data_IF_346367087884
#
_entry.id   IF_346367087884
#
_cell.length_a   1.000
_cell.length_b   1.000
_cell.length_c   1.000
_cell.angle_alpha   90.00
_cell.angle_beta   90.00
_cell.angle_gamma   90.00
#
_symmetry.space_group_name_H-M   'P 1'
#
loop_
_entity.id
_entity.type
_entity.pdbx_description
1 polymer ?
#
# COMPACT_ATOMS: atom_id res chain seq x y z
N UNK A 1 -2.51 -32.08 -25.68
CA UNK A 1 -2.67 -32.18 -24.34
C UNK A 1 -3.33 -32.85 -23.96
N UNK A 2 -2.02 -32.83 -22.48
CA UNK A 2 -2.52 -34.06 -21.90
C UNK A 2 -2.72 -33.88 -20.11
N UNK A 3 -3.92 -34.05 -19.67
CA UNK A 3 -4.23 -33.41 -17.78
C UNK A 3 -3.51 -34.48 -17.03
N UNK A 4 -2.63 -33.99 -16.37
CA UNK A 4 -2.10 -34.64 -15.18
C UNK A 4 -2.62 -34.49 -13.90
N UNK A 5 -3.60 -33.45 -13.46
CA UNK A 5 -4.53 -33.49 -12.88
C UNK A 5 -5.71 -32.38 -13.31
N UNK A 6 -6.27 -32.10 -12.13
CA UNK A 6 -8.02 -30.83 -12.48
C UNK A 6 -7.33 -29.84 -12.81
N UNK A 7 -5.55 -29.50 -12.12
CA UNK A 7 -5.49 -28.46 -12.64
C UNK A 7 -3.83 -28.30 -13.92
N UNK A 8 -3.23 -29.11 -13.79
CA UNK A 8 -2.34 -29.26 -14.63
C UNK A 8 -1.90 -29.75 -15.87
N UNK A 9 -2.15 -29.33 -16.80
CA UNK A 9 -1.81 -30.12 -18.23
C UNK A 9 -0.28 -29.83 -18.63
N UNK A 10 0.61 -31.10 -19.45
CA UNK A 10 1.54 -31.06 -20.03
C UNK A 10 0.43 -30.81 -22.03
N UNK A 11 1.10 -30.41 -22.67
CA UNK A 11 1.80 -30.13 -24.08
C UNK A 11 2.98 -30.16 -24.59
N UNK A 12 2.70 -31.20 -25.56
CA UNK A 12 4.48 -31.59 -26.39
C UNK A 12 3.86 -30.55 -27.76
N UNK A 13 5.00 -29.52 -28.62
CA UNK A 13 4.71 -28.81 -29.19
C UNK A 13 6.20 -28.99 -29.70
N UNK A 14 6.57 -29.24 -31.38
CA UNK A 14 7.46 -29.13 -31.74
C UNK A 14 8.09 -27.92 -32.47
N UNK A 15 8.74 -27.59 -31.47
CA UNK A 15 9.46 -26.18 -32.24
C UNK A 15 10.78 -25.98 -33.38
N UNK A 16 10.89 -27.76 -33.71
CA UNK A 16 11.35 -27.50 -34.68
C UNK A 16 11.90 -29.15 -35.21
N UNK A 17 12.59 -29.49 -36.33
CA UNK A 17 12.56 -31.02 -36.30
C UNK A 17 13.96 -31.23 -35.35
N UNK A 18 14.76 -30.50 -34.97
CA UNK A 18 15.85 -30.94 -33.81
C UNK A 18 15.48 -30.44 -32.64
N UNK A 19 13.92 -29.90 -32.12
CA UNK A 19 13.69 -29.39 -30.32
C UNK A 19 12.45 -29.70 -30.85
N UNK A 20 12.41 -30.29 -29.67
CA UNK A 20 10.52 -30.84 -29.07
C UNK A 20 10.52 -29.94 -27.80
N UNK A 21 9.69 -29.04 -27.56
CA UNK A 21 8.90 -28.12 -25.76
C UNK A 21 7.71 -28.82 -25.55
N UNK A 22 8.21 -29.04 -24.06
CA UNK A 22 7.27 -29.34 -23.22
C UNK A 22 6.70 -28.66 -22.49
N UNK A 23 5.54 -28.12 -22.50
CA UNK A 23 4.54 -26.89 -21.85
C UNK A 23 3.94 -27.41 -20.88
N UNK A 24 4.20 -26.98 -19.62
CA UNK A 24 3.45 -27.03 -18.71
C UNK A 24 2.27 -25.94 -18.34
N UNK A 25 1.21 -26.32 -17.84
CA UNK A 25 0.22 -25.50 -17.80
C UNK A 25 -0.67 -25.66 -17.25
N UNK A 26 -0.87 -24.19 -16.14
CA UNK A 26 -1.75 -24.76 -14.69
C UNK A 26 -3.17 -23.33 -14.98
N UNK A 27 -4.34 -24.25 -14.97
CA UNK A 27 -5.64 -23.71 -15.29
C UNK A 27 -5.14 -22.91 -16.95
N UNK A 28 -5.41 -23.69 -17.82
CA UNK A 28 -4.79 -23.39 -18.84
C UNK A 28 -3.92 -22.32 -19.21
N UNK A 29 -3.15 -21.73 -18.34
CA UNK A 29 -2.14 -20.66 -18.45
C UNK A 29 -0.60 -21.43 -18.73
N UNK A 30 -0.19 -20.87 -19.64
CA UNK A 30 1.40 -21.42 -19.57
C UNK A 30 2.14 -20.72 -18.83
N UNK A 31 2.75 -22.00 -18.05
CA UNK A 31 3.34 -21.64 -16.60
C UNK A 31 5.20 -21.69 -17.04
N UNK A 32 5.04 -22.53 -18.01
CA UNK A 32 6.98 -23.17 -17.93
C UNK A 32 6.29 -24.06 -19.66
N UNK A 33 7.97 -23.65 -20.27
CA UNK A 33 8.67 -24.51 -21.18
C UNK A 33 9.78 -25.28 -20.96
N UNK A 34 10.44 -26.60 -21.62
CA UNK A 34 11.60 -27.28 -21.78
C UNK A 34 11.63 -27.39 -23.09
N UNK A 35 12.88 -27.29 -23.28
CA UNK A 35 12.79 -27.26 -24.56
C UNK A 35 13.90 -28.82 -24.63
N UNK A 36 13.99 -29.56 -25.34
CA UNK A 36 14.84 -31.29 -25.35
C UNK A 36 15.17 -31.11 -26.95
N UNK A 37 16.70 -31.47 -27.09
CA UNK A 37 16.87 -32.09 -28.74
C UNK A 37 17.35 -33.65 -28.75
N UNK A 38 17.35 -34.31 -29.57
CA UNK A 38 17.32 -35.60 -29.81
C UNK A 38 18.42 -36.39 -29.11
N UNK A 39 19.67 -35.68 -28.35
CA UNK A 39 20.89 -36.49 -27.71
C UNK A 39 20.15 -36.72 -26.46
N UNK A 40 19.61 -34.95 -25.90
CA UNK A 40 18.99 -35.26 -24.63
C UNK A 40 17.69 -35.89 -24.53
N UNK A 41 16.55 -36.87 -25.25
CA UNK A 41 15.65 -37.29 -25.55
C UNK A 41 16.44 -39.29 -25.68
N UNK A 42 17.32 -39.35 -26.32
CA UNK A 42 17.65 -40.50 -26.31
C UNK A 42 18.76 -41.14 -24.85
N UNK A 43 19.04 -39.55 -24.17
CA UNK A 43 19.83 -40.33 -22.48
C UNK A 43 19.14 -40.04 -21.98
N UNK A 44 17.41 -39.51 -21.93
CA UNK A 44 16.27 -39.35 -20.97
C UNK A 44 16.01 -41.14 -21.07
N UNK A 45 16.12 -41.46 -22.13
CA UNK A 45 15.56 -42.99 -22.78
C UNK A 45 16.66 -44.32 -22.50
N UNK A 46 17.31 -43.78 -22.00
CA UNK A 46 18.73 -44.91 -22.17
C UNK A 46 18.96 -45.53 -23.43
N UNK A 47 19.39 -44.64 -24.08
CA UNK A 47 18.88 -45.17 -25.69
C UNK A 47 18.33 -45.97 -26.28
N UNK A 48 16.91 -46.09 -25.69
CA UNK A 48 15.84 -46.59 -26.42
C UNK A 48 15.32 -45.94 -27.53
N UNK A 49 15.23 -44.63 -27.58
CA UNK A 49 15.03 -43.48 -28.36
C UNK A 49 16.38 -42.92 -29.08
N UNK A 50 16.43 -42.79 -30.75
CA UNK A 50 17.45 -41.99 -31.19
C UNK A 50 16.85 -40.67 -31.43
N UNK A 51 15.94 -40.44 -31.52
CA UNK A 51 15.13 -39.20 -32.42
C UNK A 51 13.76 -38.81 -31.27
N UNK A 52 13.47 -37.47 -31.35
CA UNK A 52 12.39 -36.95 -31.18
C UNK A 52 11.37 -37.13 -31.87
N UNK A 53 11.05 -38.05 -32.56
CA UNK A 53 9.98 -38.55 -33.18
C UNK A 53 9.41 -39.84 -32.44
N UNK A 54 10.58 -40.31 -32.26
CA UNK A 54 10.53 -42.19 -31.55
C UNK A 54 10.45 -41.77 -29.75
N UNK A 55 10.92 -40.72 -29.84
CA UNK A 55 10.70 -40.14 -27.94
C UNK A 55 8.95 -39.63 -27.41
N UNK A 56 8.35 -38.93 -28.74
CA UNK A 56 7.02 -38.65 -28.74
C UNK A 56 6.24 -39.58 -28.62
N UNK A 57 6.40 -40.90 -29.68
CA UNK A 57 5.76 -41.84 -29.67
C UNK A 57 5.39 -42.69 -28.80
N UNK A 58 6.94 -42.38 -28.03
CA UNK A 58 7.07 -43.52 -26.63
C UNK A 58 5.91 -43.11 -25.29
N UNK A 59 6.20 -40.99 -25.62
CA UNK A 59 5.65 -40.72 -24.63
C UNK A 59 4.20 -40.59 -24.41
N UNK A 60 3.68 -40.59 -26.03
CA UNK A 60 2.30 -40.66 -26.10
C UNK A 60 2.01 -41.99 -25.80
N UNK A 61 2.30 -43.05 -25.85
CA UNK A 61 2.03 -44.53 -25.58
C UNK A 61 1.86 -44.96 -24.35
N UNK A 62 2.96 -43.80 -23.82
CA UNK A 62 2.73 -44.09 -21.62
C UNK A 62 1.92 -42.95 -21.45
N UNK A 63 1.61 -41.59 -22.22
CA UNK A 63 0.30 -40.89 -21.70
C UNK A 63 -0.87 -41.74 -21.55
N UNK A 64 -1.19 -42.31 -22.39
CA UNK A 64 -2.32 -43.21 -23.29
C UNK A 64 -2.43 -44.51 -22.40
N UNK A 65 -1.42 -45.44 -22.05
CA UNK A 65 -1.10 -46.02 -20.45
C UNK A 65 -1.30 -46.10 -19.39
N UNK A 66 -2.58 -46.13 -18.61
CA UNK A 66 -2.59 -45.68 -17.20
C UNK A 66 -1.54 -45.27 -16.73
N UNK A 67 -1.47 -43.93 -16.63
CA UNK A 67 -0.43 -43.14 -15.72
C UNK A 67 -1.36 -42.99 -14.36
N UNK A 68 -0.77 -43.84 -13.01
CA UNK A 68 -1.56 -43.71 -11.88
C UNK A 68 -0.96 -43.19 -10.91
N UNK A 69 0.19 -42.33 -11.03
CA UNK A 69 1.22 -41.61 -9.89
C UNK A 69 1.77 -40.96 -10.79
N UNK A 70 1.38 -39.99 -11.08
CA UNK A 70 2.21 -38.56 -11.17
C UNK A 70 2.77 -37.61 -10.63
N UNK A 71 3.45 -37.61 -9.63
CA UNK A 71 4.10 -36.64 -8.41
C UNK A 71 5.01 -35.45 -8.91
N UNK A 72 4.14 -34.14 -8.81
CA UNK A 72 4.95 -32.73 -9.16
C UNK A 72 5.28 -32.49 -7.54
N UNK A 73 6.90 -32.03 -7.31
CA UNK A 73 7.38 -31.63 -6.21
C UNK A 73 7.25 -30.12 -6.47
N UNK A 74 7.46 -28.62 -6.20
CA UNK A 74 7.71 -27.75 -6.88
C UNK A 74 9.09 -27.17 -5.73
N UNK A 75 9.99 -27.86 -5.96
CA UNK A 75 11.15 -27.48 -5.30
C UNK A 75 12.36 -27.42 -6.30
N UNK A 76 12.68 -26.43 -7.26
CA UNK A 76 13.80 -25.81 -8.03
C UNK A 76 13.61 -27.21 -9.37
N UNK A 77 13.20 -28.17 -9.19
CA UNK A 77 13.66 -28.96 -10.43
C UNK A 77 11.84 -29.78 -10.42
N UNK A 78 11.25 -30.30 -11.88
CA UNK A 78 10.84 -30.79 -12.29
C UNK A 78 11.02 -32.39 -12.28
N UNK A 79 10.46 -33.08 -11.37
CA UNK A 79 10.93 -34.62 -11.34
C UNK A 79 8.77 -35.43 -11.90
N UNK A 80 9.08 -35.91 -13.07
CA UNK A 80 8.53 -36.87 -13.37
C UNK A 80 8.64 -38.35 -13.41
N UNK A 81 7.80 -39.17 -12.66
CA UNK A 81 7.80 -40.28 -12.60
C UNK A 81 6.48 -41.29 -12.83
N UNK A 82 6.64 -42.16 -13.74
CA UNK A 82 6.01 -42.82 -14.10
C UNK A 82 6.26 -44.46 -14.22
N UNK A 83 5.10 -45.43 -13.79
CA UNK A 83 5.61 -47.01 -14.23
C UNK A 83 5.55 -47.14 -15.91
N UNK A 84 6.98 -48.26 -15.94
CA UNK A 84 7.07 -48.59 -17.51
C UNK A 84 6.19 -50.02 -17.51
N UNK A 85 5.75 -50.44 -18.31
CA UNK A 85 5.60 -52.11 -18.74
C UNK A 85 5.95 -52.05 -19.67
N UNK A 86 6.85 -53.08 -19.73
CA UNK A 86 7.73 -53.83 -21.00
C UNK A 86 7.10 -54.84 -21.49
N UNK A 87 6.44 -54.92 -22.69
CA UNK A 87 5.60 -56.56 -23.45
C UNK A 87 5.01 -56.95 -22.36
N UNK A 88 4.69 -58.31 -22.71
CA UNK A 88 3.79 -59.34 -22.10
C UNK A 88 4.08 -60.02 -20.96
N UNK A 89 5.38 -59.20 -20.59
CA UNK A 89 6.16 -60.14 -18.94
C UNK A 89 6.23 -58.79 -18.26
N UNK A 90 5.22 -58.66 -16.74
CA UNK A 90 5.12 -57.99 -15.69
C UNK A 90 6.14 -57.65 -15.04
N UNK A 91 6.82 -56.99 -15.94
CA UNK A 91 8.20 -55.90 -15.42
C UNK A 91 7.29 -54.73 -15.37
N UNK A 92 7.60 -54.35 -13.93
CA UNK A 92 7.27 -52.64 -13.90
C UNK A 92 8.46 -51.67 -13.13
N UNK A 93 8.61 -51.36 -14.03
CA UNK A 93 10.11 -50.11 -13.45
C UNK A 93 9.35 -48.70 -13.49
N UNK A 94 9.80 -47.74 -12.41
CA UNK A 94 9.52 -46.74 -12.27
C UNK A 94 10.73 -46.02 -13.03
N UNK A 95 10.24 -45.06 -14.03
CA UNK A 95 11.20 -44.39 -14.80
C UNK A 95 11.00 -43.09 -14.03
N UNK A 96 12.11 -42.37 -13.86
CA UNK A 96 12.40 -41.06 -13.05
C UNK A 96 13.06 -39.89 -13.73
N UNK A 97 12.35 -39.03 -14.13
CA UNK A 97 13.43 -37.69 -15.12
C UNK A 97 13.28 -36.81 -14.51
N UNK A 98 14.78 -36.41 -13.74
CA UNK A 98 14.88 -34.87 -13.15
C UNK A 98 14.94 -34.03 -14.11
N UNK A 99 14.40 -33.05 -14.27
CA UNK A 99 14.88 -31.56 -15.58
C UNK A 99 15.35 -30.37 -14.30
N UNK A 100 16.50 -29.90 -14.57
CA UNK A 100 17.17 -28.82 -13.73
C UNK A 100 16.38 -27.52 -14.45
N UNK A 101 15.82 -27.22 -13.66
CA UNK A 101 14.62 -25.97 -14.22
C UNK A 101 15.46 -24.34 -14.23
N UNK A 102 17.03 -24.23 -13.68
CA UNK A 102 17.25 -22.87 -14.41
C UNK A 102 16.88 -22.49 -15.40
N UNK A 103 16.45 -21.57 -15.43
CA UNK A 103 15.63 -20.34 -16.43
C UNK A 103 16.89 -19.84 -17.21
N UNK A 104 17.11 -20.16 -18.03
CA UNK A 104 17.92 -19.19 -19.05
C UNK A 104 16.82 -18.34 -19.68
N UNK A 105 16.84 -17.44 -18.87
CA UNK A 105 16.83 -15.95 -19.75
C UNK A 105 17.16 -15.87 -20.54
N UNK A 106 17.22 -15.78 -21.97
CA UNK A 106 17.74 -14.63 -22.99
C UNK A 106 18.08 -13.45 -22.65
N UNK A 107 18.71 -13.20 -21.55
CA UNK A 107 19.28 -11.81 -21.83
C UNK A 107 20.15 -11.64 -22.28
N UNK A 108 19.83 -10.28 -23.83
CA UNK A 108 21.03 -9.84 -24.27
C UNK A 108 21.16 -8.37 -23.28
N UNK A 109 22.20 -8.40 -23.20
CA UNK A 109 23.17 -7.06 -22.46
C UNK A 109 22.21 -6.01 -22.59
N UNK A 110 21.02 -5.89 -21.57
CA UNK A 110 20.32 -4.89 -21.27
C UNK A 110 20.65 -4.50 -20.00
N UNK A 111 21.31 -3.32 -19.60
CA UNK A 111 21.71 -2.49 -18.79
C UNK A 111 19.72 -2.24 -18.09
N UNK A 112 19.65 -2.90 -16.92
CA UNK A 112 18.18 -2.57 -16.30
C UNK A 112 18.34 -1.90 -14.99
N UNK A 113 17.83 -1.40 -14.20
CA UNK A 113 17.90 -1.21 -12.74
C UNK A 113 17.50 -2.50 -11.81
N UNK A 114 17.29 -3.67 -12.34
CA UNK A 114 16.60 -4.65 -11.65
C UNK A 114 18.07 -5.21 -10.70
N UNK A 115 17.90 -5.62 -9.63
CA UNK A 115 18.83 -6.09 -8.89
C UNK A 115 20.11 -7.66 -9.75
N UNK A 116 21.10 -7.25 -10.02
CA UNK A 116 22.12 -8.26 -10.62
C UNK A 116 21.50 -9.81 -9.91
N UNK A 117 21.47 -9.94 -8.26
CA UNK A 117 20.92 -11.48 -8.26
C UNK A 117 19.07 -11.02 -7.19
N UNK A 118 18.47 -11.47 -7.52
CA UNK A 118 17.10 -11.47 -7.24
C UNK A 118 17.23 -12.38 -6.10
N UNK A 119 18.06 -13.65 -5.67
CA UNK A 119 18.13 -14.66 -4.58
C UNK A 119 18.59 -13.93 -3.41
N UNK A 120 19.81 -12.43 -3.56
CA UNK A 120 20.08 -12.36 -2.79
C UNK A 120 19.69 -10.61 -2.35
N UNK A 121 18.89 -10.31 -2.92
CA UNK A 121 17.80 -9.19 -2.37
C UNK A 121 16.67 -9.60 -2.11
N UNK A 122 16.16 -11.20 -1.87
CA UNK A 122 15.21 -11.77 -0.87
C UNK A 122 15.89 -12.16 0.36
N UNK A 123 17.08 -12.06 0.13
CA UNK A 123 17.77 -12.68 1.32
C UNK A 123 17.73 -11.43 2.48
N UNK A 124 18.20 -10.52 1.55
CA UNK A 124 18.28 -8.59 2.60
C UNK A 124 16.86 -8.76 3.11
N UNK A 125 16.10 -8.78 1.88
CA UNK A 125 14.45 -8.70 2.37
C UNK A 125 13.69 -9.49 3.79
N UNK A 126 14.24 -10.98 3.45
CA UNK A 126 14.04 -11.30 4.68
C UNK A 126 14.82 -10.98 6.32
N UNK A 127 16.05 -10.71 6.02
CA UNK A 127 16.78 -9.97 6.85
C UNK A 127 15.89 -8.65 7.66
N UNK A 128 15.75 -7.52 6.81
CA UNK A 128 15.20 -6.58 7.01
C UNK A 128 14.18 -6.47 7.98
N UNK A 129 13.09 -7.49 6.88
CA UNK A 129 11.62 -7.92 7.56
C UNK A 129 11.50 -8.65 9.10
N UNK A 130 12.73 -9.34 9.27
CA UNK A 130 13.09 -10.00 10.69
C UNK A 130 13.31 -8.77 11.45
N UNK A 131 14.30 -8.20 11.07
CA UNK A 131 14.65 -7.03 12.15
C UNK A 131 13.70 -5.86 12.61
N UNK A 132 13.12 -5.46 11.75
CA UNK A 132 11.68 -4.64 11.95
C UNK A 132 10.47 -4.90 12.43
N UNK A 133 10.12 -6.08 12.37
CA UNK A 133 9.60 -6.99 13.24
C UNK A 133 9.81 -7.26 14.79
N UNK A 134 11.31 -7.48 14.81
CA UNK A 134 11.16 -7.57 16.31
C UNK A 134 11.66 -6.38 16.51
N UNK A 135 12.41 -5.10 15.76
CA UNK A 135 12.20 -3.88 15.90
C UNK A 135 11.09 -2.76 16.63
N UNK A 136 9.75 -3.43 16.52
CA UNK A 136 8.83 -3.11 17.05
C UNK A 136 7.62 -4.04 18.03
N UNK A 137 8.17 -5.28 18.36
CA UNK A 137 8.42 -6.01 19.48
C UNK A 137 8.98 -5.73 20.42
N UNK A 138 10.30 -5.12 20.52
CA UNK A 138 10.96 -5.02 21.31
C UNK A 138 11.32 -3.41 21.44
N UNK A 139 10.46 -2.56 21.30
CA UNK A 139 10.70 -1.60 20.97
C UNK A 139 10.30 -0.74 22.02
N UNK A 140 9.92 -1.46 23.39
CA UNK A 140 9.14 -1.16 24.99
C UNK A 140 10.32 -1.36 25.86
N UNK A 141 11.96 -1.93 25.10
CA UNK A 141 12.80 -2.34 26.03
C UNK A 141 14.00 -1.12 25.37
N UNK A 142 13.60 -0.28 24.87
CA UNK A 142 14.51 0.65 24.32
C UNK A 142 14.11 2.21 24.71
N UNK A 143 15.28 3.35 24.90
CA UNK A 143 14.29 4.43 25.27
C UNK A 143 13.30 5.07 24.42
N UNK A 144 12.57 5.79 24.93
CA UNK A 144 11.49 6.65 23.86
C UNK A 144 12.25 7.22 23.03
N UNK A 145 12.94 8.19 23.40
CA UNK A 145 13.52 8.89 22.35
C UNK A 145 15.36 9.01 23.00
N UNK A 146 16.12 8.98 22.24
CA UNK A 146 17.41 9.56 22.21
C UNK A 146 17.98 10.54 21.07
N UNK A 147 18.88 11.69 21.96
CA UNK A 147 19.56 12.54 20.90
C UNK A 147 20.59 11.65 20.06
N UNK A 148 20.62 12.71 18.90
CA UNK A 148 21.36 11.94 18.03
C UNK A 148 23.01 12.50 18.04
N UNK A 149 24.01 11.44 18.19
CA UNK A 149 25.41 12.21 18.67
C UNK A 149 25.69 12.78 17.82
N UNK A 150 26.48 13.73 18.04
CA UNK A 150 27.27 15.05 17.04
C UNK A 150 28.19 14.26 16.08
N UNK A 151 28.45 12.99 16.09
CA UNK A 151 29.44 12.64 15.55
C UNK A 151 28.59 11.63 14.22
N UNK A 152 27.61 11.02 14.48
CA UNK A 152 26.36 10.60 13.48
C UNK A 152 25.75 12.09 12.93
N UNK A 153 25.19 12.84 13.17
CA UNK A 153 25.29 14.05 12.67
C UNK A 153 26.41 14.76 11.82
N UNK A 154 27.66 15.05 12.48
CA UNK A 154 28.52 15.26 11.28
C UNK A 154 28.71 14.14 10.18
N UNK A 155 28.63 12.99 10.27
CA UNK A 155 29.34 11.70 9.45
C UNK A 155 27.90 12.13 8.61
N UNK A 156 26.67 12.22 8.92
CA UNK A 156 25.42 12.77 7.62
C UNK A 156 25.50 13.60 6.98
N UNK A 157 25.55 14.65 7.98
CA UNK A 157 25.88 16.11 7.19
C UNK A 157 27.02 16.09 5.82
N UNK A 158 28.44 16.22 6.38
CA UNK A 158 29.59 15.96 5.68
C UNK A 158 29.69 14.78 4.62
N UNK A 159 28.95 13.81 4.63
CA UNK A 159 29.48 12.51 3.73
C UNK A 159 28.94 13.24 2.22
N UNK A 160 30.08 12.72 1.48
CA UNK A 160 30.41 12.94 -0.37
C UNK A 160 29.21 12.14 -1.23
N UNK A 161 28.57 12.76 -1.94
CA UNK A 161 27.99 12.12 -3.27
C UNK A 161 28.81 11.03 -3.73
N UNK A 162 27.62 9.50 -3.39
CA UNK A 162 28.96 8.09 -4.14
C UNK A 162 29.04 8.50 -5.33
N UNK A 163 30.02 8.25 -6.29
CA UNK A 163 30.11 8.04 -7.22
C UNK A 163 29.99 7.15 -7.95
N UNK A 164 29.75 6.09 -7.10
CA UNK A 164 29.55 4.34 -7.77
C UNK A 164 28.82 4.12 -6.67
N UNK A 165 27.99 3.09 -7.42
CA UNK A 165 26.98 2.07 -6.75
C UNK A 165 27.80 1.57 -5.23
N UNK A 166 26.57 1.57 -4.50
CA UNK A 166 27.06 0.62 -2.45
C UNK A 166 26.44 -0.52 -2.76
N UNK A 167 26.88 -1.69 -1.85
CA UNK A 167 25.79 -2.91 -1.54
C UNK A 167 24.86 -2.33 -0.99
N UNK A 168 23.56 -2.90 -0.99
CA UNK A 168 22.27 -2.69 -0.49
C UNK A 168 22.49 -3.44 1.24
N UNK A 169 23.07 -4.24 1.39
CA UNK A 169 23.35 -4.19 2.62
C UNK A 169 24.05 -3.74 3.20
N UNK A 170 25.40 -2.83 2.27
CA UNK A 170 26.20 -2.31 3.11
C UNK A 170 24.95 -0.89 3.92
N UNK A 171 24.45 -0.43 2.84
CA UNK A 171 23.29 0.86 3.11
C UNK A 171 22.36 0.36 4.12
N UNK A 172 21.62 -0.83 4.51
CA UNK A 172 20.87 -1.53 5.41
C UNK A 172 21.64 -1.41 6.34
N UNK A 173 22.89 -1.75 6.83
CA UNK A 173 24.18 -1.91 7.81
C UNK A 173 23.74 -0.69 8.32
N UNK A 174 24.29 0.45 7.28
CA UNK A 174 24.05 2.25 7.70
C UNK A 174 23.05 2.32 8.06
N UNK A 175 21.78 2.28 7.84
CA UNK A 175 20.46 2.94 8.20
C UNK A 175 20.02 2.30 9.69
N UNK A 176 21.00 0.82 10.19
CA UNK A 176 20.58 0.26 11.46
C UNK A 176 21.36 0.74 12.82
N UNK A 177 22.39 1.65 11.80
CA UNK A 177 23.63 2.03 13.36
C UNK A 177 23.34 3.66 13.09
N UNK A 178 23.07 4.38 12.01
CA UNK A 178 23.18 5.90 12.17
C UNK A 178 21.33 6.18 11.94
N UNK A 179 20.91 5.95 11.83
CA UNK A 179 19.47 6.32 11.33
C UNK A 179 18.05 5.65 12.56
N UNK A 180 18.07 4.48 12.43
CA UNK A 180 16.88 3.50 13.22
C UNK A 180 17.31 3.93 14.92
N UNK A 181 18.67 3.81 15.41
CA UNK A 181 18.52 4.77 16.88
C UNK A 181 17.82 5.52 16.96
N UNK A 182 18.02 6.74 16.34
CA UNK A 182 17.73 7.85 16.61
C UNK A 182 16.89 8.70 15.85
N UNK A 183 15.67 7.85 15.62
CA UNK A 183 14.38 8.03 15.47
C UNK A 183 13.52 8.82 16.52
N UNK A 184 12.30 9.68 16.29
CA UNK A 184 11.42 10.37 17.22
C UNK A 184 10.83 9.52 18.52
N UNK A 185 10.46 8.47 18.07
CA UNK A 185 10.02 7.55 19.51
C UNK A 185 8.84 7.39 19.17
N UNK A 186 7.88 8.03 18.29
CA UNK A 186 6.37 7.89 18.35
C UNK A 186 5.41 6.75 18.47
N UNK A 187 6.50 5.46 18.30
CA UNK A 187 5.83 3.69 18.35
C UNK A 187 6.32 3.44 19.63
N UNK A 188 7.14 4.62 20.66
CA UNK A 188 7.12 3.58 21.81
C UNK A 188 6.17 3.77 22.73
N UNK A 189 5.80 2.97 23.74
CA UNK A 189 4.47 3.43 24.30
C UNK A 189 4.45 4.37 25.30
N UNK A 190 5.79 4.89 25.97
CA UNK A 190 5.58 5.99 26.95
C UNK A 190 6.24 7.14 25.78
N UNK A 191 6.03 6.85 24.96
CA UNK A 191 5.84 8.52 23.91
C UNK A 191 4.67 9.39 23.74
N UNK A 192 4.35 10.39 24.87
CA UNK A 192 3.13 11.21 24.69
C UNK A 192 3.31 12.45 24.38
N UNK A 193 4.42 12.55 23.56
CA UNK A 193 4.72 14.46 22.88
C UNK A 193 3.77 14.51 21.46
N UNK A 194 3.37 15.29 21.81
CA UNK A 194 2.13 16.07 20.80
C UNK A 194 1.05 14.91 20.01
N UNK A 195 1.13 14.59 18.82
CA UNK A 195 -0.19 14.10 18.20
C UNK A 195 0.76 13.11 17.17
N UNK A 196 1.66 12.26 17.40
CA UNK A 196 2.31 11.38 16.28
C UNK A 196 1.38 10.56 16.58
N UNK A 197 0.70 9.98 14.94
CA UNK A 197 0.49 8.66 14.98
C UNK A 197 2.30 7.55 15.08
N UNK A 198 1.70 6.22 15.77
CA UNK A 198 2.22 5.31 15.85
C UNK A 198 2.71 4.21 15.15
N UNK A 199 1.24 4.36 13.51
CA UNK A 199 1.33 3.85 13.05
C UNK A 199 0.87 2.02 13.20
N UNK A 200 0.56 1.04 12.32
CA UNK A 200 0.29 -0.16 12.55
C UNK A 200 1.39 -1.14 11.87
N UNK A 201 1.36 -2.40 12.64
CA UNK A 201 2.29 -3.64 12.51
C UNK A 201 1.97 -3.86 10.74
N UNK A 202 0.52 -3.80 10.49
CA UNK A 202 -0.34 -4.42 9.34
C UNK A 202 0.14 -3.28 8.33
N UNK A 203 -0.52 -1.71 8.72
CA UNK A 203 0.35 -0.56 7.90
C UNK A 203 1.52 -0.90 7.13
N UNK A 204 2.67 -1.14 8.05
CA UNK A 204 4.26 -1.47 7.69
C UNK A 204 4.12 -2.45 6.27
N UNK A 205 3.42 -3.47 6.57
CA UNK A 205 3.26 -4.67 5.61
C UNK A 205 2.69 -3.86 4.44
N UNK A 206 1.80 -3.28 4.43
CA UNK A 206 0.92 -2.76 3.42
C UNK A 206 1.49 -1.64 2.31
N UNK A 207 2.40 -1.07 3.34
CA UNK A 207 3.41 -0.10 2.43
C UNK A 207 4.51 -0.94 1.62
N UNK A 208 4.97 -2.12 2.40
CA UNK A 208 5.54 -2.64 1.38
C UNK A 208 5.07 -2.99 0.44
N UNK A 209 3.94 -3.80 0.19
CA UNK A 209 3.18 -3.77 -1.03
C UNK A 209 3.14 -2.97 -2.02
N UNK A 210 2.25 -1.85 -1.28
CA UNK A 210 2.62 -0.39 -2.23
C UNK A 210 3.76 -0.08 -2.98
N UNK A 211 4.41 0.04 -2.13
CA UNK A 211 5.70 0.26 -2.67
C UNK A 211 6.62 -0.93 -3.94
N UNK A 212 6.24 -1.77 -3.77
CA UNK A 212 6.44 -3.01 -4.55
C UNK A 212 5.66 -2.99 -5.65
N UNK A 213 4.26 -2.79 -6.09
CA UNK A 213 3.48 -2.42 -6.71
C UNK A 213 3.81 -0.78 -7.73
N UNK A 214 4.20 -0.01 -6.73
CA UNK A 214 4.67 1.50 -7.35
C UNK A 214 3.54 1.71 -8.38
N UNK A 215 2.17 2.06 -8.11
CA UNK A 215 0.96 2.08 -8.90
C UNK A 215 1.20 3.27 -9.01
N UNK A 216 0.79 3.87 -10.74
CA UNK A 216 0.75 5.09 -11.40
C UNK A 216 -1.11 5.10 -11.34
N UNK A 217 -1.85 5.49 -11.39
CA UNK A 217 -3.40 5.36 -11.64
C UNK A 217 -3.71 6.39 -12.49
N UNK A 218 -3.05 6.80 -13.52
CA UNK A 218 -3.45 7.55 -14.28
C UNK A 218 -4.22 7.14 -15.85
N UNK A 219 -4.58 6.16 -15.95
CA UNK A 219 -5.39 5.58 -16.33
C UNK A 219 -5.89 3.83 -16.92
N UNK A 220 -6.71 3.37 -17.44
CA UNK A 220 -6.44 2.36 -17.34
C UNK A 220 -7.66 1.53 -16.20
N UNK A 221 -8.30 0.74 -15.97
CA UNK A 221 -8.68 -0.22 -15.36
C UNK A 221 -8.31 -0.73 -14.33
N UNK A 222 -7.67 -0.08 -13.45
CA UNK A 222 -7.04 -0.49 -11.84
C UNK A 222 -7.58 -0.94 -10.62
N UNK A 223 -7.21 -2.40 -10.23
CA UNK A 223 -8.25 -2.05 -8.98
C UNK A 223 -7.94 -1.74 -7.85
N UNK A 224 -7.05 -0.92 -7.84
CA UNK A 224 -6.68 0.44 -6.87
C UNK A 224 -7.04 1.54 -6.78
N UNK A 225 -7.95 2.04 -7.49
CA UNK A 225 -9.02 2.62 -7.82
C UNK A 225 -10.46 2.44 -7.32
N UNK A 226 -10.74 1.43 -7.33
CA UNK A 226 -12.36 0.67 -6.98
C UNK A 226 -11.74 0.26 -5.40
N UNK A 227 -10.48 -0.08 -4.95
CA UNK A 227 -10.54 -0.68 -3.83
C UNK A 227 -10.50 1.09 -3.13
N UNK A 228 -9.99 2.37 -2.95
CA UNK A 228 -9.97 3.62 -2.59
C UNK A 228 -11.24 3.96 -2.62
N UNK A 229 -12.26 3.84 -3.37
CA UNK A 229 -13.92 4.11 -3.39
C UNK A 229 -14.35 3.72 -2.73
N UNK A 230 -13.88 1.91 -2.43
CA UNK A 230 -14.96 1.11 -1.60
C UNK A 230 -14.11 1.94 0.28
N UNK A 231 -12.98 1.76 0.12
CA UNK A 231 -12.29 1.69 1.66
C UNK A 231 -13.00 3.61 2.37
N UNK A 232 -12.93 4.44 1.10
CA UNK A 232 -13.91 6.11 1.29
C UNK A 232 -15.49 5.70 1.48
N UNK A 233 -16.18 4.59 1.07
CA UNK A 233 -17.16 4.60 1.45
C UNK A 233 -17.74 4.14 2.62
N UNK A 234 -16.63 2.90 3.28
CA UNK A 234 -16.56 2.66 4.89
C UNK A 234 -16.39 4.31 5.72
N UNK A 235 -15.25 4.83 5.08
CA UNK A 235 -15.04 5.60 5.97
C UNK A 235 -15.96 6.47 6.12
N UNK A 236 -16.96 7.00 4.87
CA UNK A 236 -18.24 7.75 5.21
C UNK A 236 -19.24 7.23 6.22
N UNK A 237 -20.10 5.85 6.03
CA UNK A 237 -20.50 5.97 7.13
C UNK A 237 -20.09 5.29 8.21
N UNK A 238 -18.35 5.28 8.65
CA UNK A 238 -18.06 5.46 9.87
C UNK A 238 -17.85 6.80 10.21
N UNK A 239 -17.91 7.80 9.38
CA UNK A 239 -17.83 8.87 10.44
C UNK A 239 -19.38 9.50 10.50
N UNK A 240 -20.57 8.98 9.80
CA UNK A 240 -22.03 9.24 9.52
C UNK A 240 -22.12 10.17 8.68
N UNK A 241 -21.48 10.73 7.83
CA UNK A 241 -21.96 10.91 5.94
C UNK A 241 -22.93 10.23 5.33
N UNK A 242 -23.71 11.23 4.57
CA UNK A 242 -24.05 10.01 3.68
C UNK A 242 -23.54 9.12 2.84
N UNK A 243 -23.76 8.01 2.38
CA UNK A 243 -23.13 6.98 2.27
C UNK A 243 -23.62 6.82 0.24
N UNK A 244 -24.42 7.69 0.21
CA UNK A 244 -24.73 7.87 -1.90
C UNK A 244 -23.61 8.86 -2.69
N UNK A 245 -24.33 8.93 -3.57
CA UNK A 245 -23.35 9.92 -4.21
C UNK A 245 -23.60 11.25 -4.16
N UNK A 246 -23.90 11.78 -3.11
CA UNK A 246 -24.18 12.95 -2.50
C UNK A 246 -22.98 13.54 -1.69
N UNK A 247 -22.17 12.58 -1.34
CA UNK A 247 -20.83 12.41 -1.00
C UNK A 247 -19.71 11.72 -1.36
N UNK A 248 -18.61 12.26 -1.26
CA UNK A 248 -17.12 11.75 -1.61
C UNK A 248 -16.38 11.79 -0.74
N UNK A 249 -15.58 11.71 -1.30
CA UNK A 249 -14.12 11.84 -0.38
C UNK A 249 -12.41 11.07 -1.33
N UNK A 250 -11.34 11.43 -0.92
CA UNK A 250 -10.28 11.10 -1.26
C UNK A 250 -9.32 11.02 0.03
N UNK A 251 -8.15 9.97 -0.67
CA UNK A 251 -7.01 9.88 0.67
C UNK A 251 -6.34 10.73 0.35
N UNK A 252 -5.24 11.59 0.90
CA UNK A 252 -4.86 12.32 0.96
C UNK A 252 -3.52 12.60 2.22
N UNK A 253 -1.77 12.55 1.79
CA UNK A 253 -0.78 12.95 2.95
C UNK A 253 -0.75 13.63 4.14
N UNK A 254 -1.77 14.16 4.56
CA UNK A 254 -2.52 14.20 5.81
C UNK A 254 -3.62 15.62 5.58
N UNK A 255 -3.80 16.19 6.98
CA UNK A 255 -4.78 17.09 7.18
C UNK A 255 -4.31 18.24 6.53
N UNK A 256 -3.15 18.65 6.52
CA UNK A 256 -3.03 19.74 5.52
C UNK A 256 -3.60 19.83 4.20
N UNK A 257 -3.11 19.09 3.36
CA UNK A 257 -3.48 19.20 2.37
C UNK A 257 -5.16 18.72 2.52
N UNK A 258 -5.90 18.22 3.02
CA UNK A 258 -7.16 17.84 3.10
C UNK A 258 -7.52 19.56 2.96
N UNK A 259 -7.28 19.94 4.23
CA UNK A 259 -7.64 21.67 4.53
C UNK A 259 -7.46 21.98 3.18
N UNK A 260 -6.10 22.56 2.81
CA UNK A 260 -6.10 23.02 1.12
C UNK A 260 -7.14 22.33 0.53
N UNK A 261 -6.88 21.43 0.49
CA UNK A 261 -8.21 21.02 -1.32
C UNK A 261 -10.16 21.08 -0.28
N UNK A 262 -10.09 21.25 0.38
CA UNK A 262 -11.33 21.57 1.07
C UNK A 262 -12.18 23.51 1.19
N UNK A 263 -10.83 24.43 1.21
CA UNK A 263 -10.95 25.83 1.34
C UNK A 263 -10.97 26.01 -0.17
N UNK A 264 -10.08 25.49 -1.18
CA UNK A 264 -9.81 25.45 -2.64
C UNK A 264 -11.15 25.40 -3.75
N UNK A 265 -12.28 24.05 -2.76
CA UNK A 265 -13.65 23.73 -3.55
C UNK A 265 -14.31 24.67 -2.59
N UNK A 266 -14.40 25.17 -1.53
CA UNK A 266 -15.59 26.23 -0.76
C UNK A 266 -15.12 27.64 -1.60
N UNK A 267 -13.63 27.85 -2.01
CA UNK A 267 -13.14 29.33 -2.54
C UNK A 267 -13.70 29.14 -3.83
N UNK A 268 -14.15 28.00 -4.47
CA UNK A 268 -14.59 27.90 -6.01
C UNK A 268 -16.05 28.14 -5.98
N UNK A 269 -16.84 27.51 -5.43
CA UNK A 269 -18.17 27.66 -4.94
C UNK A 269 -18.74 28.67 -4.82
N UNK A 270 -17.23 30.07 -4.32
CA UNK A 270 -18.43 31.11 -3.85
C UNK A 270 -17.85 31.93 -5.09
N UNK A 271 -17.64 31.73 -6.36
CA UNK A 271 -17.09 32.63 -7.76
C UNK A 271 -16.58 33.44 -7.57
N UNK A 272 -15.50 33.47 -6.40
CA UNK A 272 -14.13 34.54 -6.35
C UNK A 272 -15.12 36.19 -5.26
N UNK A 273 -16.08 35.53 -4.85
CA UNK A 273 -16.39 36.70 -3.90
C UNK A 273 -15.97 36.85 -2.44
N UNK A 274 -15.46 37.84 -1.74
CA UNK A 274 -14.37 37.67 -0.34
C UNK A 274 -15.65 36.86 0.42
N UNK A 275 -14.44 35.34 0.71
CA UNK A 275 -14.26 34.41 1.55
C UNK A 275 -13.62 34.72 2.93
N UNK A 276 -14.68 34.57 4.52
CA UNK A 276 -14.12 35.01 5.28
C UNK A 276 -13.90 33.64 6.13
N UNK A 277 -12.86 33.58 6.63
CA UNK A 277 -12.67 32.03 7.94
C UNK A 277 -13.02 32.56 8.55
N UNK A 278 -13.86 31.81 9.75
CA UNK A 278 -14.19 32.09 11.11
C UNK A 278 -13.53 30.65 11.57
N UNK A 279 -13.09 30.85 12.73
CA UNK A 279 -12.25 29.51 13.13
C UNK A 279 -12.00 30.24 14.80
N UNK A 280 -11.36 29.47 15.90
CA UNK A 280 -10.97 29.97 16.98
C UNK A 280 -9.22 30.17 17.11
N UNK A 281 -8.70 30.81 17.95
CA UNK A 281 -7.89 30.68 18.58
C UNK A 281 -6.71 29.37 18.34
N UNK A 282 -7.57 28.63 18.79
CA UNK A 282 -7.48 27.06 19.22
C UNK A 282 -7.41 26.25 18.11
N UNK A 283 -7.70 26.58 16.74
CA UNK A 283 -7.57 25.71 15.87
C UNK A 283 -6.15 25.75 14.76
N UNK A 284 -5.85 24.66 14.36
CA UNK A 284 -4.57 24.13 13.93
C UNK A 284 -4.29 25.36 13.08
N UNK A 285 -3.05 25.45 13.06
CA UNK A 285 -2.19 26.21 12.26
C UNK A 285 -2.31 26.17 10.39
N UNK A 286 -2.57 24.83 10.14
CA UNK A 286 -2.65 24.41 8.85
C UNK A 286 -3.94 25.35 8.52
N UNK A 287 -5.27 25.72 8.80
CA UNK A 287 -6.13 26.80 8.22
C UNK A 287 -5.19 27.97 8.02
N UNK A 288 -4.44 28.59 8.71
CA UNK A 288 -3.71 29.49 7.74
C UNK A 288 -2.78 29.47 6.93
N UNK A 289 -2.36 28.53 7.54
CA UNK A 289 -0.93 28.05 6.10
C UNK A 289 -1.85 27.80 5.07
N UNK A 290 -2.81 26.98 5.00
CA UNK A 290 -4.14 27.14 3.75
C UNK A 290 -4.63 28.17 2.95
N UNK A 291 -5.12 29.10 3.73
CA UNK A 291 -5.85 30.31 3.49
C UNK A 291 -4.25 31.36 3.00
N UNK A 292 -3.31 31.24 3.60
CA UNK A 292 -1.70 31.91 2.76
C UNK A 292 -1.44 31.32 1.82
N UNK A 293 -1.60 30.33 1.56
CA UNK A 293 -1.37 29.42 -0.03
C UNK A 293 -2.42 29.85 -1.03
N UNK A 294 -3.32 30.18 -0.78
CA UNK A 294 -4.48 30.04 -1.18
C UNK A 294 -5.01 31.74 -1.68
N UNK A 295 -3.68 32.23 -1.10
CA UNK A 295 -3.96 34.20 -1.01
C UNK A 295 -4.94 34.16 -0.51
N UNK A 296 -5.86 34.00 0.52
CA UNK A 296 -6.75 34.52 1.61
C UNK A 296 -5.83 35.78 2.72
N UNK A 297 -6.20 36.81 2.59
CA UNK A 297 -5.92 37.89 3.15
C UNK A 297 -6.19 37.39 5.00
N UNK A 298 -4.81 37.80 5.62
CA UNK A 298 -5.35 37.85 7.09
C UNK A 298 -6.48 38.19 7.29
N UNK A 299 -6.64 39.70 6.94
CA UNK A 299 -7.97 40.64 7.46
C UNK A 299 -8.98 39.69 7.07
N UNK A 300 -9.22 38.57 6.38
CA UNK A 300 -10.15 37.74 6.25
C UNK A 300 -10.37 36.51 6.99
N UNK A 301 -9.40 36.50 8.19
CA UNK A 301 -9.59 35.33 9.15
C UNK A 301 -10.12 36.25 10.19
N UNK A 302 -10.58 35.92 10.84
CA UNK A 302 -11.71 36.17 11.78
C UNK A 302 -11.94 34.87 12.88
N UNK A 303 -11.14 35.16 14.04
CA UNK A 303 -11.20 34.60 15.60
C UNK A 303 -12.14 34.91 16.27
N UNK A 304 -12.78 33.54 16.39
CA UNK A 304 -14.06 33.61 17.08
C UNK A 304 -13.97 33.41 18.17
N UNK A 305 -14.62 33.50 19.22
CA UNK A 305 -14.11 33.78 20.83
C UNK A 305 -14.52 32.32 21.31
N UNK A 306 -14.35 31.54 22.42
CA UNK A 306 -14.19 30.33 23.00
C UNK A 306 -15.36 30.75 24.29
N UNK A 307 -16.07 29.61 24.93
CA UNK A 307 -16.47 29.51 26.19
C UNK A 307 -15.27 28.88 26.96
N UNK A 308 -15.83 28.67 28.48
CA UNK A 308 -14.81 28.21 29.30
C UNK A 308 -14.56 26.44 28.81
N UNK A 309 -15.42 26.03 28.17
CA UNK A 309 -14.37 24.63 27.65
C UNK A 309 -13.79 24.44 26.45
N UNK A 310 -13.47 26.08 26.21
CA UNK A 310 -12.47 26.54 24.96
C UNK A 310 -13.10 25.99 23.51
N UNK A 311 -14.70 25.85 23.61
CA UNK A 311 -15.39 25.82 22.14
C UNK A 311 -15.60 26.84 21.57
N UNK A 312 -15.74 26.64 20.42
CA UNK A 312 -16.19 28.05 19.95
C UNK A 312 -17.98 28.63 20.14
N UNK A 313 -17.88 29.89 20.79
CA UNK A 313 -18.98 30.33 20.87
C UNK A 313 -20.12 31.05 19.72
N UNK A 314 -21.09 29.90 19.73
CA UNK A 314 -21.79 29.82 18.89
C UNK A 314 -22.66 31.17 18.44
N UNK A 315 -22.97 31.73 19.46
CA UNK A 315 -23.47 33.06 19.56
C UNK A 315 -22.39 34.05 19.11
N UNK A 316 -21.41 34.22 19.76
CA UNK A 316 -19.94 34.86 19.19
C UNK A 316 -19.98 34.86 17.94
N UNK A 317 -19.86 33.59 17.57
CA UNK A 317 -19.81 32.95 15.70
C UNK A 317 -21.10 34.11 14.75
N UNK A 318 -22.14 33.65 15.09
CA UNK A 318 -23.26 34.42 14.17
C UNK A 318 -23.21 35.99 14.45
N UNK A 319 -22.71 36.26 15.46
CA UNK A 319 -22.72 37.63 15.66
C UNK A 319 -21.44 38.56 14.84
N UNK A 320 -20.74 37.83 14.65
CA UNK A 320 -19.13 38.00 13.38
C UNK A 320 -19.66 37.93 12.01
N UNK A 321 -20.66 37.15 11.90
CA UNK A 321 -20.44 36.90 10.31
C UNK A 321 -21.00 37.85 9.39
N UNK A 322 -20.73 38.11 8.13
CA UNK A 322 -20.65 39.49 7.94
C UNK A 322 -21.78 38.66 6.91
N UNK A 323 -23.47 39.91 6.20
CA UNK A 323 -23.96 38.88 5.84
C UNK A 323 -23.74 39.29 3.72
N UNK A 324 -22.80 40.16 4.00
CA UNK A 324 -22.04 40.05 2.66
C UNK A 324 -20.94 39.69 1.82
N UNK A 325 -20.52 38.38 2.83
CA UNK A 325 -19.49 37.58 2.13
C UNK A 325 -19.93 36.26 2.30
N UNK A 326 -18.98 35.68 1.59
CA UNK A 326 -19.15 34.28 1.65
C UNK A 326 -18.10 33.86 3.05
N UNK A 327 -18.73 32.89 3.99
CA UNK A 327 -18.02 31.75 5.23
C UNK A 327 -17.33 30.89 5.08
N UNK A 328 -16.56 30.62 5.52
CA UNK A 328 -15.53 29.28 5.37
C UNK A 328 -15.55 28.96 7.12
N UNK A 329 -16.71 27.98 7.87
CA UNK A 329 -16.67 28.28 9.04
C UNK A 329 -15.74 26.90 9.60
N UNK A 330 -14.20 26.96 10.61
CA UNK A 330 -14.22 26.01 10.80
C UNK A 330 -14.77 25.36 12.63
N UNK A 331 -14.92 24.29 12.35
CA UNK A 331 -15.31 23.44 13.79
C UNK A 331 -13.92 22.59 13.88
N UNK A 332 -13.50 22.36 15.19
CA UNK A 332 -12.85 21.32 15.47
C UNK A 332 -13.14 20.47 16.13
N UNK A 333 -13.05 18.97 15.77
CA UNK A 333 -13.49 17.73 16.11
C UNK A 333 -12.41 17.00 17.23
N UNK A 334 -11.92 17.96 17.86
CA UNK A 334 -10.84 17.73 19.07
C UNK A 334 -9.45 18.56 18.69
N UNK A 335 -9.24 19.94 19.36
CA UNK A 335 -7.90 20.82 18.87
C UNK A 335 -6.87 20.48 19.48
N UNK A 336 -5.89 20.23 19.01
CA UNK A 336 -4.73 20.15 19.43
C UNK A 336 -4.10 20.18 21.02
N UNK A 337 -4.37 21.17 20.93
CA UNK A 337 -4.00 21.90 22.73
C UNK A 337 -4.55 21.25 23.67
N UNK A 338 -5.28 20.81 23.57
CA UNK A 338 -6.82 20.89 24.66
C UNK A 338 -7.85 19.68 24.43
N UNK A 339 -7.82 19.10 23.33
CA UNK A 339 -9.12 18.23 22.45
C UNK A 339 -10.18 18.81 23.06
N UNK A 340 -10.61 20.22 22.87
CA UNK A 340 -12.29 20.49 22.78
C UNK A 340 -12.82 20.01 21.39
N UNK A 341 -13.89 19.80 21.63
CA UNK A 341 -14.81 19.44 20.68
C UNK A 341 -16.23 20.26 20.27
N UNK A 342 -15.47 21.18 19.78
CA UNK A 342 -16.74 22.75 19.25
C UNK A 342 -18.01 22.02 19.49
N UNK A 343 -19.16 22.71 19.22
CA UNK A 343 -20.30 22.57 18.82
C UNK A 343 -20.63 22.18 17.67
N UNK A 344 -20.46 21.10 17.07
CA UNK A 344 -20.77 21.11 15.96
C UNK A 344 -21.91 20.85 15.10
N UNK A 345 -22.98 20.45 15.80
CA UNK A 345 -24.49 20.42 15.97
C UNK A 345 -24.78 22.52 15.61
N UNK A 346 -24.54 23.40 16.43
CA UNK A 346 -24.81 24.51 16.67
C UNK A 346 -24.37 25.27 15.42
N UNK A 347 -22.90 24.89 14.86
CA UNK A 347 -22.66 25.43 13.89
C UNK A 347 -22.91 25.20 12.73
N UNK A 348 -23.02 23.63 12.24
CA UNK A 348 -24.20 23.10 11.42
C UNK A 348 -25.75 24.13 11.31
N UNK A 349 -25.88 24.07 11.96
CA UNK A 349 -27.22 25.15 12.55
C UNK A 349 -27.47 26.47 12.01
N UNK A 350 -26.25 27.06 12.03
CA UNK A 350 -25.20 28.28 11.26
C UNK A 350 -25.58 28.35 10.34
N UNK A 351 -24.90 27.35 9.18
CA UNK A 351 -24.03 27.43 8.21
C UNK A 351 -25.71 26.62 7.74
N UNK A 352 -26.52 25.54 7.74
CA UNK A 352 -28.08 25.29 6.90
C UNK A 352 -28.68 26.79 6.94
N UNK A 353 -28.95 27.85 7.73
CA UNK A 353 -29.35 28.81 7.59
C UNK A 353 -28.89 29.65 6.50
N UNK A 354 -27.78 29.59 5.77
CA UNK A 354 -27.30 30.42 4.64
C UNK A 354 -26.10 29.43 3.65
N UNK A 355 -26.83 28.29 3.23
CA UNK A 355 -26.08 26.88 2.44
C UNK A 355 -25.41 27.68 1.18
N UNK A 356 -25.70 28.71 0.79
CA UNK A 356 -25.34 28.98 -0.65
C UNK A 356 -23.93 29.90 -0.08
N UNK A 357 -23.56 30.71 1.16
CA UNK A 357 -23.10 31.50 1.51
C UNK A 357 -21.78 31.20 2.74
N UNK A 358 -22.15 29.89 3.37
CA UNK A 358 -21.64 29.39 4.06
C UNK A 358 -20.94 28.04 4.17
N UNK A 359 -19.82 27.50 4.16
CA UNK A 359 -19.18 26.64 4.32
C UNK A 359 -19.02 26.06 5.81
N UNK A 360 -19.29 24.90 6.00
CA UNK A 360 -19.11 23.93 7.51
C UNK A 360 -17.88 23.11 7.23
N UNK A 361 -17.12 23.54 7.27
CA UNK A 361 -15.65 22.51 7.66
C UNK A 361 -15.23 21.94 8.72
N UNK A 362 -15.11 20.53 9.10
CA UNK A 362 -14.82 20.47 10.65
C UNK A 362 -13.09 19.76 10.19
N UNK A 363 -12.44 19.98 11.12
CA UNK A 363 -10.64 19.92 11.57
C UNK A 363 -11.38 18.28 12.39
N UNK A 364 -10.94 17.08 11.99
CA UNK A 364 -11.61 16.21 12.36
C UNK A 364 -10.16 15.39 12.89
N UNK A 365 -9.04 16.08 12.96
CA UNK A 365 -7.87 15.27 12.67
C UNK A 365 -7.46 14.11 13.35
N UNK A 366 -7.72 14.64 15.23
CA UNK A 366 -7.73 13.71 16.35
C UNK A 366 -8.89 13.12 16.36
N UNK A 367 -9.97 14.06 16.66
CA UNK A 367 -11.11 13.52 17.69
C UNK A 367 -11.96 12.95 17.22
N UNK A 368 -12.33 13.26 15.35
CA UNK A 368 -13.42 13.06 14.90
C UNK A 368 -13.44 11.14 14.59
N UNK A 369 -12.46 10.48 14.42
CA UNK A 369 -12.84 8.98 14.89
C UNK A 369 -13.15 8.35 16.47
N UNK A 370 -13.58 9.11 17.01
CA UNK A 370 -14.37 8.89 18.23
C UNK A 370 -15.66 8.91 18.33
N UNK A 371 -16.05 9.46 16.51
CA UNK A 371 -17.75 9.24 16.82
C UNK A 371 -17.69 8.00 16.48
N UNK A 372 -17.00 6.80 15.96
CA UNK A 372 -17.08 5.40 16.22
C UNK A 372 -17.53 5.30 17.43
N UNK A 373 -17.13 5.48 18.25
CA UNK A 373 -17.18 4.94 19.87
C UNK A 373 -18.52 5.61 20.54
N UNK A 374 -19.85 4.09 20.58
CA UNK A 374 -20.86 4.68 21.33
C UNK A 374 -20.88 5.45 22.40
N UNK A 375 -20.23 5.36 23.72
CA UNK A 375 -19.77 6.48 23.87
C UNK A 375 -19.56 7.93 24.08
N UNK A 376 -18.21 8.53 23.24
CA UNK A 376 -18.18 9.16 22.42
C UNK A 376 -19.20 10.33 21.47
N UNK A 377 -19.91 9.20 20.64
CA UNK A 377 -20.12 9.70 19.60
C UNK A 377 -21.27 11.10 19.82
N UNK A 378 -22.34 10.76 20.77
CA UNK A 378 -23.28 12.37 21.29
C UNK A 378 -22.21 13.10 21.24
N UNK A 379 -20.98 13.73 21.64
CA UNK A 379 -20.15 15.22 21.29
C UNK A 379 -19.98 15.36 19.69
N UNK A 380 -19.90 14.56 18.99
CA UNK A 380 -19.55 14.70 17.34
C UNK A 380 -21.11 14.79 16.71
N UNK A 381 -22.30 14.95 17.41
CA UNK A 381 -23.42 15.46 16.70
C UNK A 381 -23.30 16.84 16.07
N UNK A 382 -23.63 16.11 14.35
CA UNK A 382 -23.57 17.43 13.61
C UNK A 382 -22.30 16.98 13.06
N UNK A 383 -21.25 16.23 13.00
CA UNK A 383 -20.26 15.87 11.88
C UNK A 383 -20.81 15.39 10.27
N UNK A 384 -21.49 14.55 10.60
CA UNK A 384 -22.34 13.93 9.60
C UNK A 384 -22.71 15.25 8.28
N UNK A 385 -22.95 16.58 8.64
CA UNK A 385 -23.33 17.68 7.99
C UNK A 385 -22.59 18.89 7.48
N UNK A 386 -20.98 18.87 7.92
CA UNK A 386 -20.22 19.16 7.31
C UNK A 386 -20.09 19.29 5.72
N UNK A 387 -19.98 20.25 5.06
CA UNK A 387 -19.37 20.14 3.74
C UNK A 387 -18.18 19.48 3.29
N UNK A 388 -17.76 19.56 4.39
CA UNK A 388 -15.96 18.94 4.31
C UNK A 388 -15.05 18.24 5.56
#
# INVERSE_FOLDING_TARGET
MYLLNDNYCLQLVHASSQCLNIELHHHGILTRIVSLNNDQCSMLTHRLCETIDEFDVLIIDLLETSISNICVTVDENLEISFPVRFGSRNYEKLWSFRIDTKLVTNTTDEISLDPSDWNDLRLLGHKIMENMIDYMRDIRLRPAWRPLPLTIKEIILNGDLPLQGQSPWQVYDEVCTTILPYIMGNIHPLFWGHVYGSGSTIGALAEFITGTMNTMSWGGQQASIYLERKVLSWLKLLMGFPNDETSSGILVSGTSVATIIALAVARKKFHQRTMIIYCSKDTHSCIIRAANLLGINKENIVYVLTNEQRQIDVQALEACIDPNACGFIVGSAGTVGTGAIDDLQGLADICARRPHDLWFHVDGAIGAVACCSRRLRPLFTGLERADS
#
